data_IF_332562379686
#
_entry.id   IF_332562379686
#
_cell.length_a   1.000
_cell.length_b   1.000
_cell.length_c   1.000
_cell.angle_alpha   90.00
_cell.angle_beta   90.00
_cell.angle_gamma   90.00
#
_symmetry.space_group_name_H-M   'P 1'
#
loop_
_entity.id
_entity.type
_entity.pdbx_description
1 polymer ?
#
# COMPACT_ATOMS: atom_id res chain seq x y z
N UNK A 1 -6.54 49.00 64.27
CA UNK A 1 -8.15 48.13 63.92
C UNK A 1 -7.30 46.80 62.84
N UNK A 2 -7.89 45.77 63.32
CA UNK A 2 -7.79 44.47 63.03
C UNK A 2 -8.51 44.68 61.29
N UNK A 3 -8.47 44.56 60.01
CA UNK A 3 -9.09 43.72 59.55
C UNK A 3 -8.58 42.03 58.94
N UNK A 4 -9.27 40.79 59.66
CA UNK A 4 -9.40 39.78 58.89
C UNK A 4 -9.94 40.11 57.95
N UNK A 5 -9.85 38.98 56.68
CA UNK A 5 -10.44 38.38 55.92
C UNK A 5 -9.88 37.02 55.07
N UNK A 6 -10.37 36.21 54.79
CA UNK A 6 -10.83 34.73 55.25
C UNK A 6 -9.54 33.66 54.08
N UNK A 7 -8.85 32.68 54.75
CA UNK A 7 -8.79 31.49 53.89
C UNK A 7 -10.01 31.02 53.05
N UNK A 8 -9.73 31.20 51.39
CA UNK A 8 -10.96 30.44 51.13
C UNK A 8 -9.86 29.63 49.92
N UNK A 9 -10.07 27.95 50.44
CA UNK A 9 -10.03 27.04 49.28
C UNK A 9 -8.83 26.40 48.42
N UNK A 10 -7.74 25.85 48.72
CA UNK A 10 -6.91 24.92 47.88
C UNK A 10 -7.74 23.88 47.52
N UNK A 11 -8.52 23.58 46.53
CA UNK A 11 -8.03 22.29 45.64
C UNK A 11 -8.85 22.38 44.67
N UNK A 12 -8.32 22.10 43.36
CA UNK A 12 -8.80 21.43 41.96
C UNK A 12 -7.90 20.37 41.46
N UNK A 13 -7.70 19.46 41.37
CA UNK A 13 -7.28 18.52 40.53
C UNK A 13 -6.69 18.28 39.22
N UNK A 14 -5.08 18.28 39.63
CA UNK A 14 -4.51 17.99 38.70
C UNK A 14 -4.65 16.89 37.65
N UNK A 15 -6.06 16.70 36.89
CA UNK A 15 -6.02 15.76 35.84
C UNK A 15 -4.66 14.95 35.15
N UNK A 16 -3.98 13.88 35.44
CA UNK A 16 -3.29 13.28 34.47
C UNK A 16 -3.24 12.91 33.59
N UNK A 17 -3.45 13.87 32.56
CA UNK A 17 -3.80 13.68 31.28
C UNK A 17 -2.53 12.36 30.70
N UNK A 18 -3.29 11.58 30.38
CA UNK A 18 -2.33 10.49 29.69
C UNK A 18 -2.82 10.56 28.29
N UNK A 19 -1.49 12.11 27.84
CA UNK A 19 -1.61 12.06 26.26
C UNK A 19 -0.52 10.82 25.79
N UNK A 20 -1.28 10.08 25.49
CA UNK A 20 -0.76 8.95 24.24
C UNK A 20 0.44 10.10 23.63
N UNK A 21 1.45 10.24 23.58
CA UNK A 21 2.33 11.26 22.86
C UNK A 21 2.81 10.14 21.91
N UNK A 22 1.77 10.32 20.61
CA UNK A 22 2.53 10.22 19.29
C UNK A 22 4.01 11.08 18.99
N UNK A 23 5.18 10.15 19.15
CA UNK A 23 6.31 10.73 19.29
C UNK A 23 6.66 11.51 18.02
N UNK A 24 6.89 13.03 18.42
CA UNK A 24 7.12 13.89 17.18
C UNK A 24 7.63 13.67 16.28
N UNK A 25 8.72 12.70 16.23
CA UNK A 25 9.61 11.67 15.35
C UNK A 25 9.03 11.13 14.09
N UNK A 26 8.12 10.24 14.30
CA UNK A 26 6.88 9.85 13.48
C UNK A 26 6.03 10.88 12.21
N UNK A 27 5.87 11.89 12.89
CA UNK A 27 5.37 13.34 12.17
C UNK A 27 6.55 13.82 10.77
N UNK A 28 7.38 13.94 11.72
CA UNK A 28 8.92 14.76 11.59
C UNK A 28 9.51 13.52 10.23
N UNK A 29 9.68 12.84 10.35
CA UNK A 29 9.95 11.55 9.22
C UNK A 29 9.14 11.86 7.99
N UNK A 30 7.72 12.46 7.76
CA UNK A 30 7.41 13.00 6.64
C UNK A 30 7.46 14.12 6.01
N UNK A 31 8.75 14.54 6.62
CA UNK A 31 9.59 16.39 6.42
C UNK A 31 10.42 16.42 5.36
N UNK A 32 11.72 15.38 5.45
CA UNK A 32 13.35 15.17 5.28
C UNK A 32 13.82 13.72 4.99
N UNK A 33 14.09 13.80 3.21
CA UNK A 33 14.33 12.77 2.61
C UNK A 33 13.85 12.81 1.37
N UNK A 34 14.62 11.97 0.71
CA UNK A 34 14.74 12.01 -1.12
C UNK A 34 13.56 11.14 -1.24
N UNK A 35 12.57 11.48 -2.02
CA UNK A 35 11.83 11.36 -2.62
C UNK A 35 12.21 10.05 -4.20
N UNK A 36 11.71 8.80 -4.66
CA UNK A 36 11.79 8.20 -5.96
C UNK A 36 10.30 8.00 -6.14
N UNK A 37 10.29 7.68 -7.11
CA UNK A 37 8.57 7.71 -7.91
C UNK A 37 9.29 5.90 -8.32
N UNK A 38 10.42 5.59 -8.83
CA UNK A 38 11.05 4.45 -9.40
C UNK A 38 11.90 4.00 -8.94
N UNK A 39 12.58 2.70 -8.90
CA UNK A 39 13.72 1.95 -8.65
C UNK A 39 14.82 2.79 -9.17
N UNK A 40 15.24 2.66 -10.73
CA UNK A 40 16.47 3.41 -11.42
C UNK A 40 16.82 4.66 -10.61
N UNK A 41 15.73 5.73 -10.58
CA UNK A 41 15.95 7.17 -9.96
C UNK A 41 16.76 6.90 -8.57
N UNK A 42 16.45 5.94 -7.70
CA UNK A 42 17.41 5.87 -6.50
C UNK A 42 18.28 5.51 -7.02
N UNK A 43 18.69 4.04 -7.66
CA UNK A 43 19.91 3.74 -8.16
C UNK A 43 20.64 4.69 -8.38
N UNK A 44 20.04 5.77 -10.03
CA UNK A 44 21.04 7.01 -10.26
C UNK A 44 21.67 8.09 -9.48
N UNK A 45 20.60 8.14 -8.50
CA UNK A 45 20.81 9.09 -7.62
C UNK A 45 21.95 8.58 -6.63
N UNK A 46 22.58 7.49 -6.85
CA UNK A 46 24.09 6.89 -6.10
C UNK A 46 24.17 6.75 -4.61
N UNK A 47 23.20 7.25 -3.97
CA UNK A 47 23.38 7.52 -2.32
C UNK A 47 22.72 6.15 -1.88
N UNK A 48 22.48 5.04 -2.03
CA UNK A 48 22.25 3.78 -2.06
C UNK A 48 23.18 2.75 -2.90
N UNK A 49 23.15 1.64 -2.50
CA UNK A 49 23.42 0.35 -3.64
C UNK A 49 22.16 0.13 -4.36
N UNK A 50 22.48 -0.62 -5.48
CA UNK A 50 21.50 -1.00 -6.04
C UNK A 50 20.33 -2.15 -5.41
N UNK A 51 20.89 -2.93 -4.84
CA UNK A 51 20.37 -3.66 -3.74
C UNK A 51 19.58 -3.03 -2.37
N UNK A 52 20.39 -2.08 -1.81
CA UNK A 52 19.59 -1.29 -1.40
C UNK A 52 18.40 -0.48 -1.35
N UNK A 53 18.58 0.22 -2.75
CA UNK A 53 17.31 0.66 -3.54
C UNK A 53 16.47 -0.44 -3.68
N UNK A 54 16.23 -2.02 -4.13
CA UNK A 54 15.63 -2.88 -4.37
C UNK A 54 14.48 -3.04 -3.26
N UNK A 55 15.48 -3.24 -1.94
CA UNK A 55 15.10 -3.75 -0.13
C UNK A 55 14.00 -2.22 -0.02
N UNK A 56 14.41 -0.97 -0.25
CA UNK A 56 13.83 0.12 -0.11
C UNK A 56 12.10 -0.26 -0.65
N UNK A 57 12.38 -0.23 -1.62
CA UNK A 57 11.12 -0.54 -2.64
C UNK A 57 10.63 -1.88 -1.96
N UNK A 58 10.76 -3.01 -2.07
CA UNK A 58 9.89 -3.94 -1.88
C UNK A 58 9.33 -3.91 -0.19
N UNK A 59 10.29 -3.47 0.80
CA UNK A 59 10.14 -3.44 2.46
C UNK A 59 8.45 -2.05 2.32
N UNK A 60 8.90 -1.10 1.77
CA UNK A 60 7.86 0.23 1.25
C UNK A 60 6.43 -0.47 0.95
N UNK A 61 7.20 -1.08 -0.25
CA UNK A 61 5.58 -1.74 -1.27
C UNK A 61 4.88 -3.07 0.66
N UNK A 62 5.57 -3.74 0.73
CA UNK A 62 4.76 -4.35 1.88
C UNK A 62 4.09 -3.73 3.00
N UNK A 63 5.23 -2.87 3.62
CA UNK A 63 4.35 -1.78 4.44
C UNK A 63 2.55 -1.27 4.08
N UNK A 64 3.20 -0.85 2.76
CA UNK A 64 1.92 -0.03 1.72
C UNK A 64 0.59 -1.15 2.09
N UNK A 65 0.97 -3.11 1.67
CA UNK A 65 0.14 -3.46 1.47
C UNK A 65 -0.61 -4.15 2.83
N UNK A 66 0.32 -4.20 4.03
CA UNK A 66 -0.26 -4.04 5.01
C UNK A 66 -1.02 -3.14 6.03
N UNK A 67 -0.73 -1.64 5.70
CA UNK A 67 -1.53 -0.82 6.38
C UNK A 67 -2.11 0.31 5.55
N UNK A 68 -2.18 0.06 3.70
CA UNK A 68 -3.16 1.18 2.85
C UNK A 68 -4.68 0.27 3.86
N UNK A 69 -5.79 1.63 3.44
CA UNK A 69 -6.88 1.56 3.82
C UNK A 69 -7.70 1.03 2.54
N UNK A 70 -8.85 -0.16 3.30
CA UNK A 70 -9.19 -0.49 2.26
C UNK A 70 -10.76 -0.19 2.26
N UNK A 71 -11.29 0.72 1.17
CA UNK A 71 -12.37 1.03 1.20
C UNK A 71 -13.80 0.57 0.41
N UNK A 72 -14.92 0.95 0.68
CA UNK A 72 -16.15 0.29 -0.25
C UNK A 72 -16.29 0.45 -1.45
N UNK A 73 -15.87 1.87 -1.72
CA UNK A 73 -16.19 2.24 -3.03
C UNK A 73 -14.97 3.48 -3.58
N UNK A 74 -14.90 3.70 -5.17
CA UNK A 74 -13.90 4.49 -5.41
C UNK A 74 -14.11 5.75 -4.90
N UNK A 75 -15.54 6.47 -5.16
CA UNK A 75 -15.43 7.70 -4.81
C UNK A 75 -15.07 7.87 -3.15
N UNK A 76 -15.29 6.76 -2.34
CA UNK A 76 -15.29 7.11 -0.59
C UNK A 76 -13.09 7.15 -0.94
N UNK A 77 -12.43 6.40 -1.39
CA UNK A 77 -10.82 6.03 -1.80
C UNK A 77 -10.73 7.74 -2.31
N UNK A 78 -11.38 8.02 -3.16
CA UNK A 78 -10.56 9.18 -4.21
C UNK A 78 -11.07 10.47 -3.44
N UNK A 79 -11.62 10.41 -2.68
CA UNK A 79 -11.94 11.68 -1.43
C UNK A 79 -10.66 12.01 -0.73
N UNK A 80 -10.00 11.01 -0.07
CA UNK A 80 -8.91 10.79 0.55
C UNK A 80 -7.89 11.14 -0.28
N UNK A 81 -7.22 10.27 -1.25
CA UNK A 81 -6.19 9.53 -1.81
C UNK A 81 -6.12 10.11 -3.27
N UNK A 82 -6.79 10.85 -4.09
CA UNK A 82 -7.06 11.12 -5.02
C UNK A 82 -6.92 10.36 -6.33
N UNK A 83 -6.27 9.49 -6.72
CA UNK A 83 -6.65 8.14 -7.40
C UNK A 83 -6.42 6.80 -6.57
N UNK A 84 -7.06 6.12 -6.51
CA UNK A 84 -7.48 4.57 -6.22
C UNK A 84 -7.51 3.46 -7.25
N UNK A 85 -7.05 2.85 -7.21
CA UNK A 85 -7.15 1.27 -8.00
C UNK A 85 -8.27 0.48 -7.10
N UNK A 86 -8.60 -0.72 -8.00
CA UNK A 86 -10.04 -1.47 -7.40
C UNK A 86 -8.38 -3.03 -7.14
N UNK A 87 -9.20 -3.49 -5.85
CA UNK A 87 -8.52 -4.94 -5.38
C UNK A 87 -9.59 -5.33 -5.31
N UNK A 88 -9.32 -7.11 -5.56
CA UNK A 88 -10.49 -7.98 -5.57
C UNK A 88 -10.07 -8.88 -4.59
N UNK A 89 -10.82 -8.77 -3.18
CA UNK A 89 -10.63 -9.94 -2.66
C UNK A 89 -10.98 -11.10 -2.52
N UNK A 90 -10.49 -12.33 -3.17
CA UNK A 90 -11.34 -13.71 -3.78
C UNK A 90 -11.28 -14.27 -2.23
N UNK A 91 -11.80 -13.78 -1.28
CA UNK A 91 -12.25 -14.40 0.01
C UNK A 91 -13.59 -14.87 -0.71
N UNK A 92 -13.17 -16.62 -1.17
CA UNK A 92 -13.56 -17.47 -1.44
C UNK A 92 -13.98 -18.17 -2.87
N UNK A 93 -12.41 -17.52 -3.25
CA UNK A 93 -12.08 -18.02 -4.90
C UNK A 93 -12.46 -17.37 -5.76
N UNK A 94 -11.94 -18.30 -6.90
CA UNK A 94 -12.56 -17.50 -8.79
C UNK A 94 -13.75 -18.19 -8.52
N UNK A 95 -14.34 -18.95 -7.97
CA UNK A 95 -16.10 -19.18 -8.15
C UNK A 95 -16.99 -18.22 -7.12
N UNK A 96 -16.17 -17.80 -6.52
CA UNK A 96 -17.26 -17.02 -5.54
C UNK A 96 -17.15 -15.47 -6.38
N UNK A 97 -16.15 -15.31 -7.20
CA UNK A 97 -15.86 -14.27 -8.05
C UNK A 97 -17.04 -13.82 -9.08
N UNK A 98 -16.83 -15.32 -9.53
CA UNK A 98 -17.83 -15.45 -11.08
C UNK A 98 -19.20 -15.83 -10.64
N UNK A 99 -19.92 -15.91 -9.65
CA UNK A 99 -21.05 -15.56 -9.02
C UNK A 99 -21.44 -14.03 -8.26
N UNK A 100 -20.74 -13.26 -8.58
CA UNK A 100 -21.03 -11.81 -8.08
C UNK A 100 -20.43 -11.65 -6.62
N UNK A 101 -20.08 -12.77 -5.61
CA UNK A 101 -19.65 -12.69 -4.51
C UNK A 101 -18.25 -12.05 -4.22
N UNK A 102 -17.50 -11.82 -5.16
CA UNK A 102 -16.08 -10.85 -4.75
C UNK A 102 -16.46 -9.39 -4.49
N UNK A 103 -16.34 -9.10 -3.02
CA UNK A 103 -16.24 -7.64 -2.80
C UNK A 103 -15.02 -6.99 -3.87
N UNK A 104 -15.15 -6.06 -4.11
CA UNK A 104 -13.93 -5.03 -5.00
C UNK A 104 -13.37 -4.07 -3.80
N UNK A 105 -12.38 -4.09 -2.84
CA UNK A 105 -12.29 -2.99 -2.33
C UNK A 105 -11.14 -1.82 -3.19
N UNK A 106 -11.63 -0.71 -2.61
CA UNK A 106 -10.62 0.42 -3.46
C UNK A 106 -9.19 0.74 -2.75
N UNK A 107 -8.59 0.76 -2.95
CA UNK A 107 -7.21 1.17 -2.35
C UNK A 107 -6.12 2.06 -2.90
N UNK A 108 -6.02 3.21 -1.78
CA UNK A 108 -5.17 4.11 -2.48
C UNK A 108 -3.82 3.73 -3.56
N UNK A 109 -3.37 4.78 -4.25
CA UNK A 109 -2.25 4.37 -5.34
C UNK A 109 -1.39 4.36 -4.58
N UNK A 110 -0.26 3.13 -4.84
CA UNK A 110 1.27 3.42 -4.23
C UNK A 110 2.03 4.28 -5.32
N UNK A 111 2.76 4.97 -4.86
CA UNK A 111 3.53 5.79 -6.07
C UNK A 111 5.19 6.41 -6.43
N UNK A 112 5.23 5.33 -4.92
CA UNK A 112 7.09 5.22 -4.86
C UNK A 112 7.31 5.41 -3.49
N UNK A 113 8.71 5.86 -3.43
CA UNK A 113 9.16 5.74 -1.74
C UNK A 113 9.55 7.21 -1.22
N UNK A 114 9.41 7.35 -0.39
CA UNK A 114 10.47 8.42 0.79
C UNK A 114 11.93 7.55 1.15
N UNK A 115 12.96 7.96 0.64
CA UNK A 115 14.06 7.55 1.75
C UNK A 115 14.50 8.58 2.59
N UNK A 116 14.65 8.12 3.76
CA UNK A 116 15.27 8.99 5.04
C UNK A 116 16.43 8.10 5.68
N UNK A 117 17.65 8.90 5.74
CA UNK A 117 19.10 8.55 6.23
C UNK A 117 19.87 8.28 5.29
N UNK A 118 20.95 7.87 5.85
CA UNK A 118 22.23 7.70 4.69
C UNK A 118 22.39 6.02 5.11
N UNK A 119 22.98 5.65 4.04
CA UNK A 119 23.52 4.05 3.66
C UNK A 119 22.87 2.96 4.69
N UNK A 120 23.71 1.88 5.02
CA UNK A 120 22.37 0.63 6.05
C UNK A 120 22.13 1.62 6.87
N UNK A 121 21.84 2.32 7.45
CA UNK A 121 20.79 3.11 8.53
C UNK A 121 19.55 3.55 7.58
N UNK A 122 19.47 4.40 6.38
CA UNK A 122 18.35 4.79 5.68
C UNK A 122 17.28 3.67 5.62
N UNK A 123 16.32 4.20 5.71
CA UNK A 123 14.58 3.78 5.65
C UNK A 123 13.40 4.39 4.81
N UNK A 124 12.87 3.29 4.14
CA UNK A 124 11.84 3.36 3.29
C UNK A 124 10.66 4.05 3.74
N UNK A 125 10.09 4.50 3.31
CA UNK A 125 8.01 5.07 3.52
C UNK A 125 7.68 5.13 2.36
N UNK A 126 6.47 4.25 2.30
CA UNK A 126 5.85 4.29 1.20
C UNK A 126 5.39 5.56 0.71
N UNK A 127 4.81 6.48 -0.50
CA UNK A 127 4.32 7.23 -0.57
C UNK A 127 2.96 6.92 -1.22
N UNK A 128 1.99 7.63 -0.93
CA UNK A 128 0.87 7.14 -1.90
C UNK A 128 0.44 9.18 -1.84
N UNK A 129 -0.23 9.03 -3.20
CA UNK A 129 -1.14 10.51 -3.50
C UNK A 129 -2.46 10.72 -2.50
N UNK A 130 -3.19 11.88 -2.78
CA UNK A 130 -3.53 12.80 -1.79
C UNK A 130 -3.43 13.45 -0.57
N UNK A 131 -4.19 13.51 0.41
CA UNK A 131 -4.31 14.76 1.83
C UNK A 131 -4.53 14.07 2.92
N UNK A 132 -5.01 12.50 3.11
CA UNK A 132 -4.99 11.63 3.89
C UNK A 132 -3.59 10.92 4.53
N UNK A 133 -3.52 11.15 5.65
CA UNK A 133 -1.85 10.83 6.05
C UNK A 133 -2.53 9.39 6.61
N UNK A 134 -1.66 8.50 5.98
CA UNK A 134 -1.60 6.79 6.62
C UNK A 134 -0.25 6.56 7.08
N UNK A 135 -0.38 5.76 8.57
CA UNK A 135 0.50 5.93 9.52
C UNK A 135 1.41 4.81 9.43
N UNK A 136 2.10 4.81 8.10
CA UNK A 136 3.38 3.33 8.02
C UNK A 136 4.01 3.82 8.74
N UNK A 137 4.99 2.14 8.92
CA UNK A 137 6.27 2.53 9.56
C UNK A 137 7.12 2.18 8.59
N UNK A 138 8.40 3.23 8.82
CA UNK A 138 9.62 3.08 7.79
C UNK A 138 10.48 1.86 8.02
N UNK A 139 10.37 1.24 7.04
CA UNK A 139 11.17 -0.12 7.36
C UNK A 139 12.81 0.23 6.92
N UNK A 140 13.50 -0.55 7.43
CA UNK A 140 14.99 -0.47 6.58
C UNK A 140 15.45 -0.62 5.23
N UNK A 141 16.26 0.14 5.09
CA UNK A 141 17.02 -0.66 4.01
C UNK A 141 18.25 -1.70 3.27
N UNK A 142 18.65 -1.97 5.02
CA UNK A 142 20.01 -2.70 4.56
C UNK A 142 19.73 -4.12 4.70
N UNK A 143 18.08 -4.83 4.50
CA UNK A 143 18.04 -6.09 4.60
C UNK A 143 16.87 -6.28 3.70
N UNK A 144 16.75 -7.18 3.32
CA UNK A 144 15.09 -7.81 2.77
C UNK A 144 13.86 -8.05 3.46
N UNK A 145 12.80 -6.81 4.13
CA UNK A 145 12.03 -7.42 5.37
C UNK A 145 10.19 -6.71 4.37
N UNK A 146 10.52 -7.85 3.87
CA UNK A 146 8.70 -8.03 2.36
C UNK A 146 7.88 -8.68 2.94
N UNK A 147 7.51 -8.97 4.36
CA UNK A 147 6.69 -9.85 4.90
C UNK A 147 5.75 -9.18 5.03
N UNK A 148 4.12 -9.51 4.64
CA UNK A 148 3.19 -8.81 4.80
C UNK A 148 2.11 -10.26 5.59
N UNK A 149 2.02 -9.22 7.02
CA UNK A 149 1.10 -10.41 7.94
C UNK A 149 0.02 -10.01 7.71
N UNK A 150 -1.26 -11.36 7.71
CA UNK A 150 -2.48 -11.19 8.19
C UNK A 150 -3.35 -10.03 6.98
N UNK A 151 -3.98 -9.95 5.73
CA UNK A 151 -5.13 -9.43 5.41
C UNK A 151 -6.13 -8.74 6.34
N UNK A 152 -5.76 -7.39 6.47
CA UNK A 152 -6.66 -6.49 7.70
C UNK A 152 -7.78 -6.20 6.69
N UNK A 153 -8.96 -6.48 7.73
CA UNK A 153 -10.40 -6.41 7.48
C UNK A 153 -10.48 -5.26 6.70
N UNK A 154 -11.67 -5.14 5.87
CA UNK A 154 -12.38 -3.93 4.70
C UNK A 154 -12.82 -3.10 5.93
N UNK A 155 -13.08 -2.16 6.01
CA UNK A 155 -13.44 -0.94 7.19
C UNK A 155 -14.70 -1.00 6.51
N UNK A 156 -15.78 -1.49 7.07
CA UNK A 156 -17.31 -1.58 6.38
C UNK A 156 -18.07 -2.71 6.23
N UNK A 157 -18.43 -3.35 6.58
CA UNK A 157 -18.86 -4.83 6.43
C UNK A 157 -18.48 -5.99 7.43
N UNK A 158 -19.89 -6.17 8.54
CA UNK A 158 -19.39 -7.49 9.41
C UNK A 158 -19.47 -8.74 8.84
N UNK A 159 -18.72 -9.86 9.21
CA UNK A 159 -18.71 -11.36 8.96
C UNK A 159 -17.71 -12.25 9.80
N UNK A 160 -18.05 -13.31 10.11
CA UNK A 160 -17.35 -14.14 10.70
C UNK A 160 -16.77 -14.91 9.86
N UNK A 161 -15.63 -15.29 9.80
CA UNK A 161 -14.74 -16.49 8.95
C UNK A 161 -14.95 -17.76 9.05
N UNK A 162 -14.72 -18.10 7.91
CA UNK A 162 -13.58 -19.85 7.57
C UNK A 162 -12.59 -20.28 6.51
N UNK A 163 -11.58 -20.29 7.21
CA UNK A 163 -10.24 -20.69 7.00
C UNK A 163 -10.32 -21.73 5.53
N UNK A 164 -10.00 -22.04 4.38
CA UNK A 164 -9.35 -22.91 3.63
C UNK A 164 -8.21 -22.46 2.71
N UNK A 165 -7.83 -23.42 2.62
CA UNK A 165 -6.30 -23.43 1.99
C UNK A 165 -6.66 -23.48 0.33
N UNK A 166 -5.64 -22.40 -0.60
CA UNK A 166 -5.77 -22.77 -1.97
C UNK A 166 -4.48 -22.12 -2.70
N UNK A 167 -3.82 -23.35 -3.33
CA UNK A 167 -3.04 -23.31 -3.89
C UNK A 167 -1.66 -22.83 -4.22
N UNK A 168 -0.61 -23.56 -4.84
CA UNK A 168 0.71 -22.91 -4.95
C UNK A 168 1.17 -21.81 -5.00
N UNK A 169 1.78 -20.96 -3.80
CA UNK A 169 1.81 -19.34 -3.84
C UNK A 169 2.94 -18.60 -4.36
N UNK A 170 1.75 -18.32 -5.50
CA UNK A 170 2.86 -17.32 -6.72
C UNK A 170 3.13 -16.05 -5.45
N UNK A 171 4.88 -15.97 -5.72
CA UNK A 171 5.37 -14.92 -4.99
C UNK A 171 4.61 -13.51 -5.73
N UNK A 172 4.20 -12.98 -5.08
CA UNK A 172 3.23 -12.18 -5.49
C UNK A 172 4.31 -10.59 -5.05
N UNK A 173 5.11 -10.01 -5.58
CA UNK A 173 5.99 -9.18 -4.99
C UNK A 173 7.64 -9.42 -6.06
N UNK A 174 8.00 -10.87 -6.89
CA UNK A 174 8.68 -10.05 -7.22
C UNK A 174 8.89 -10.14 -8.85
N UNK A 175 7.63 -9.46 -9.28
CA UNK A 175 7.26 -9.14 -10.63
C UNK A 175 7.55 -7.75 -10.37
N UNK A 176 8.75 -7.54 -10.67
CA UNK A 176 8.85 -5.43 -10.77
C UNK A 176 7.54 -4.96 -11.53
N UNK A 177 6.79 -4.36 -11.05
CA UNK A 177 5.64 -3.60 -11.77
C UNK A 177 5.92 -2.42 -12.47
N UNK A 178 7.27 -2.02 -12.77
CA UNK A 178 8.11 -0.72 -13.32
C UNK A 178 8.28 -1.61 -14.75
N UNK A 179 8.42 -2.92 -14.98
CA UNK A 179 8.96 -3.92 -16.28
C UNK A 179 7.42 -4.27 -16.75
N UNK A 180 7.54 -3.79 -18.67
CA UNK A 180 6.61 -4.42 -18.90
C UNK A 180 6.14 -5.87 -19.14
N UNK A 181 4.62 -5.96 -18.74
CA UNK A 181 3.92 -7.93 -19.02
C UNK A 181 4.77 -7.87 -20.76
N UNK A 182 5.35 -8.71 -20.91
CA UNK A 182 5.56 -9.83 -22.21
C UNK A 182 4.53 -9.96 -22.23
N UNK A 183 3.50 -9.55 -23.27
CA UNK A 183 2.57 -10.08 -23.89
C UNK A 183 2.80 -10.90 -24.99
N UNK A 184 2.38 -11.87 -25.41
CA UNK A 184 2.63 -12.56 -26.53
C UNK A 184 2.06 -11.86 -27.81
N UNK A 185 3.03 -11.83 -28.86
CA UNK A 185 2.95 -10.87 -30.16
C UNK A 185 1.95 -12.16 -30.84
N UNK A 186 1.26 -11.59 -31.15
CA UNK A 186 0.10 -12.33 -32.09
C UNK A 186 -0.89 -11.09 -33.43
N UNK A 187 -0.53 -11.74 -34.41
CA UNK A 187 -1.47 -10.88 -35.35
C UNK A 187 -2.87 -11.05 -35.11
N UNK A 188 -3.62 -9.91 -35.04
CA UNK A 188 -5.26 -9.89 -35.10
C UNK A 188 -5.84 -10.59 -36.27
N UNK A 189 -7.09 -11.63 -35.38
CA UNK A 189 -7.50 -13.00 -36.35
C UNK A 189 -6.62 -14.32 -36.71
N UNK A 190 -5.60 -14.23 -35.72
CA UNK A 190 -4.93 -15.36 -35.76
C UNK A 190 -5.82 -16.43 -35.40
N UNK A 191 -5.61 -17.68 -35.84
CA UNK A 191 -5.77 -18.97 -35.11
C UNK A 191 -4.82 -19.36 -33.91
N UNK A 192 -5.05 -18.86 -32.22
CA UNK A 192 -4.75 -18.72 -31.38
C UNK A 192 -5.80 -19.13 -30.29
N UNK A 193 -5.01 -19.36 -28.71
CA UNK A 193 -6.37 -20.17 -27.86
C UNK A 193 -7.03 -18.22 -27.53
N UNK A 194 -7.76 -18.57 -26.62
CA UNK A 194 -8.92 -17.10 -26.23
C UNK A 194 -7.85 -16.78 -24.93
N UNK A 195 -7.08 -15.76 -25.49
CA UNK A 195 -6.53 -14.67 -24.14
C UNK A 195 -6.27 -13.91 -24.49
N UNK A 196 -5.48 -12.88 -23.89
CA UNK A 196 -4.90 -11.13 -24.49
C UNK A 196 -3.88 -11.49 -25.05
N UNK A 197 -3.67 -10.28 -26.08
CA UNK A 197 -2.39 -10.54 -26.71
C UNK A 197 -1.93 -9.35 -27.62
N UNK A 198 -1.31 -9.02 -28.32
CA UNK A 198 -0.59 -7.65 -28.44
C UNK A 198 -0.45 -7.74 -30.20
N UNK A 199 -0.80 -7.08 -31.37
CA UNK A 199 -0.49 -7.10 -32.14
C UNK A 199 1.03 -6.40 -33.09
N UNK A 200 1.63 -7.20 -33.87
CA UNK A 200 2.68 -6.45 -34.35
C UNK A 200 2.86 -4.80 -34.50
N UNK A 201 1.79 -4.65 -35.19
CA UNK A 201 1.62 -2.72 -34.92
C UNK A 201 1.25 -2.26 -33.69
N UNK A 202 1.41 -3.09 -32.58
CA UNK A 202 1.63 -2.36 -30.61
C UNK A 202 -0.23 -2.46 -30.27
N UNK A 203 -1.09 -3.06 -31.62
CA UNK A 203 -2.60 -2.61 -30.37
C UNK A 203 -2.54 -4.03 -29.94
N UNK A 204 -3.07 -3.46 -28.74
CA UNK A 204 -3.90 -4.67 -28.08
C UNK A 204 -4.75 -5.35 -28.17
N UNK A 205 -5.55 -7.03 -28.47
CA UNK A 205 -6.53 -7.17 -28.88
C UNK A 205 -7.02 -8.79 -28.28
N UNK A 206 -8.14 -8.81 -27.87
CA UNK A 206 -8.71 -10.04 -27.04
C UNK A 206 -9.13 -11.30 -27.90
N UNK A 207 -9.03 -12.38 -27.91
CA UNK A 207 -9.60 -13.46 -28.84
C UNK A 207 -10.63 -13.98 -27.68
N UNK A 208 -12.18 -13.84 -27.54
CA UNK A 208 -12.88 -14.60 -26.83
C UNK A 208 -12.81 -16.13 -26.80
N UNK A 209 -12.97 -16.86 -25.71
CA UNK A 209 -13.41 -18.09 -25.55
C UNK A 209 -14.74 -18.16 -26.04
N UNK A 210 -14.88 -18.79 -27.22
CA UNK A 210 -16.03 -19.26 -28.09
C UNK A 210 -17.33 -19.20 -26.84
N UNK A 211 -18.11 -18.22 -27.07
CA UNK A 211 -19.27 -18.93 -25.93
C UNK A 211 -20.53 -19.49 -27.37
N UNK A 212 -20.60 -20.26 -27.45
CA UNK A 212 -22.06 -21.21 -27.60
C UNK A 212 -22.97 -20.88 -27.04
#
# INVERSE_FOLDING_TARGET
MLLLLPVAMIRMASLFAFGLALAPADLAAQAVGQTYVRRDECIEAGKLSAEQCEFAYRNARAEFEQKAPRYASRAQCERAHKRCGAQVTTTGGWDALARGGGAASYVPRFVGIRVSGEGAAARALPIVEGSARIAFTARKVAALDDKVAGRRGVIGGGGRGQTQASGPYIRRGDRDDTVPVPMEQKKIGSDVAPGLYVDPDGVEWYKPSRRR
#
